data_IF_935522298509
#
_entry.id   IF_935522298509
#
_cell.length_a   1.000
_cell.length_b   1.000
_cell.length_c   1.000
_cell.angle_alpha   90.00
_cell.angle_beta   90.00
_cell.angle_gamma   90.00
#
_symmetry.space_group_name_H-M   'P 1'
#
loop_
_entity.id
_entity.type
_entity.pdbx_description
1 polymer ?
#
# COMPACT_ATOMS: atom_id res chain seq x y z
N UNK A 1 -1.99 16.42 28.18
CA UNK A 1 -3.43 16.90 27.60
C UNK A 1 -4.45 15.49 26.58
N UNK A 2 -4.80 14.72 27.36
CA UNK A 2 -5.47 13.80 26.11
C UNK A 2 -6.81 14.60 25.41
N UNK A 3 -6.67 14.95 24.67
CA UNK A 3 -7.51 15.29 23.65
C UNK A 3 -9.18 14.37 23.71
N UNK A 4 -10.02 15.81 24.38
CA UNK A 4 -11.20 14.98 24.24
C UNK A 4 -12.11 14.29 23.21
N UNK A 5 -12.28 13.16 23.08
CA UNK A 5 -12.92 12.52 21.93
C UNK A 5 -13.91 12.64 21.89
N UNK A 6 -14.89 13.21 20.44
CA UNK A 6 -16.02 13.41 20.37
C UNK A 6 -16.70 12.27 19.18
N UNK A 7 -17.52 11.71 19.42
CA UNK A 7 -18.20 10.57 19.01
C UNK A 7 -19.46 11.54 17.69
N UNK A 8 -18.54 10.85 16.31
CA UNK A 8 -19.47 11.26 15.01
C UNK A 8 -19.55 9.72 14.14
N UNK A 9 -19.78 9.97 13.34
CA UNK A 9 -20.33 8.67 12.10
C UNK A 9 -19.19 8.58 11.33
N UNK A 10 -18.71 10.21 11.09
CA UNK A 10 -17.34 10.07 10.37
C UNK A 10 -16.57 9.71 11.59
N UNK A 11 -16.32 10.10 12.50
CA UNK A 11 -14.50 9.51 13.52
C UNK A 11 -14.90 8.41 13.05
N UNK A 12 -16.13 7.25 13.25
CA UNK A 12 -15.71 6.00 12.88
C UNK A 12 -15.71 5.20 12.09
N UNK A 13 -16.13 5.84 11.26
CA UNK A 13 -15.88 5.58 9.37
C UNK A 13 -14.43 5.66 9.28
N UNK A 14 -13.64 6.97 9.47
CA UNK A 14 -12.42 7.19 9.23
C UNK A 14 -11.42 6.55 10.38
N UNK A 15 -11.70 6.08 11.20
CA UNK A 15 -10.85 5.45 12.16
C UNK A 15 -10.89 4.14 12.41
N UNK A 16 -12.21 3.32 11.79
CA UNK A 16 -11.92 2.18 10.68
C UNK A 16 -11.92 1.72 9.84
N UNK A 17 -11.48 3.03 9.04
CA UNK A 17 -10.94 2.47 7.40
C UNK A 17 -9.34 2.96 7.61
N UNK A 18 -8.76 3.63 8.67
CA UNK A 18 -7.60 3.85 9.29
C UNK A 18 -6.85 2.72 9.67
N UNK A 19 -7.15 1.75 10.56
CA UNK A 19 -7.22 0.36 10.93
C UNK A 19 -7.16 -0.70 9.96
N UNK A 20 -8.10 -0.65 8.99
CA UNK A 20 -8.11 -1.52 8.33
C UNK A 20 -7.25 -1.14 6.96
N UNK A 21 -6.90 -0.14 6.89
CA UNK A 21 -5.40 0.22 5.71
C UNK A 21 -4.22 -0.45 6.29
N UNK A 22 -4.22 0.11 7.62
CA UNK A 22 -2.88 -0.23 8.53
C UNK A 22 -2.71 -1.57 8.40
N UNK A 23 -3.68 -2.74 8.62
CA UNK A 23 -3.68 -4.09 8.54
C UNK A 23 -3.84 -4.59 7.49
N UNK A 24 -3.67 -4.04 6.12
CA UNK A 24 -4.45 -4.66 4.67
C UNK A 24 -2.93 -4.38 4.02
N UNK A 25 -1.70 -3.39 4.52
CA UNK A 25 -0.69 -2.89 4.20
C UNK A 25 0.17 -3.36 4.85
N UNK A 26 0.07 -4.13 6.39
CA UNK A 26 0.92 -5.19 7.46
C UNK A 26 0.79 -6.29 6.53
N UNK A 27 -0.33 -6.91 6.03
CA UNK A 27 -0.55 -8.18 5.62
C UNK A 27 0.07 -8.45 4.34
N UNK A 28 0.07 -7.37 3.59
CA UNK A 28 0.57 -7.57 1.85
C UNK A 28 2.02 -7.69 2.01
N UNK A 29 2.49 -6.36 2.84
CA UNK A 29 4.15 -6.28 3.16
C UNK A 29 4.35 -8.04 3.51
N UNK A 30 3.61 -8.21 4.69
CA UNK A 30 4.42 -9.52 4.79
C UNK A 30 4.55 -11.02 4.06
N UNK A 31 3.26 -11.05 2.88
CA UNK A 31 3.07 -11.89 1.88
C UNK A 31 4.58 -11.61 1.18
N UNK A 32 4.45 -10.24 0.49
CA UNK A 32 5.74 -9.99 -0.23
C UNK A 32 7.37 -10.36 0.15
N UNK A 33 7.12 -10.10 1.65
CA UNK A 33 8.27 -11.00 2.48
C UNK A 33 8.58 -12.28 2.36
N UNK A 34 7.24 -12.83 1.87
CA UNK A 34 7.46 -14.77 1.86
C UNK A 34 7.35 -15.07 0.37
N UNK A 35 7.48 -14.12 -0.43
CA UNK A 35 7.55 -14.76 -1.57
C UNK A 35 9.07 -14.39 -2.01
N UNK A 36 9.87 -15.68 -1.83
CA UNK A 36 11.29 -16.09 -1.61
C UNK A 36 12.29 -16.85 -2.37
N UNK A 37 13.22 -16.66 -3.38
CA UNK A 37 13.61 -17.68 -4.40
C UNK A 37 13.11 -17.53 -5.84
N UNK A 38 12.43 -16.85 -6.06
CA UNK A 38 11.82 -15.95 -7.69
C UNK A 38 11.90 -14.45 -7.61
N UNK A 39 13.43 -13.85 -7.46
CA UNK A 39 13.97 -13.03 -7.49
C UNK A 39 14.45 -12.29 -8.75
N UNK A 40 13.91 -11.27 -8.97
CA UNK A 40 14.59 -10.75 -10.08
C UNK A 40 16.21 -10.05 -10.46
N UNK A 41 16.38 -9.49 -9.61
CA UNK A 41 17.54 -8.88 -9.80
C UNK A 41 18.73 -9.65 -9.56
N UNK A 42 18.53 -11.33 -9.54
CA UNK A 42 19.59 -12.11 -9.94
C UNK A 42 20.19 -12.41 -8.51
N UNK A 43 20.71 -14.20 -8.41
CA UNK A 43 21.35 -14.38 -7.80
C UNK A 43 22.65 -13.93 -6.51
N UNK A 44 22.95 -13.15 -7.48
CA UNK A 44 24.52 -12.12 -6.68
C UNK A 44 24.10 -11.51 -6.09
N UNK A 45 22.59 -11.09 -5.33
CA UNK A 45 22.08 -10.00 -4.28
C UNK A 45 22.29 -10.41 -3.25
N UNK A 46 22.54 -9.55 -2.05
CA UNK A 46 22.53 -9.12 -0.78
C UNK A 46 20.65 -10.18 -0.55
N UNK A 47 19.47 -9.58 -1.43
CA UNK A 47 18.63 -9.66 -1.10
C UNK A 47 17.74 -10.87 -1.25
N UNK A 48 17.04 -10.93 -0.47
CA UNK A 48 16.25 -11.68 0.29
C UNK A 48 14.60 -12.50 -0.21
N UNK A 49 13.84 -11.61 -0.61
CA UNK A 49 12.80 -11.61 -0.94
C UNK A 49 12.14 -10.58 -1.94
N UNK A 50 10.71 -11.01 -2.39
CA UNK A 50 10.33 -9.39 -3.37
C UNK A 50 10.21 -8.30 -2.88
N UNK A 51 9.91 -7.98 -1.38
CA UNK A 51 9.52 -6.84 -0.64
C UNK A 51 10.48 -6.37 -0.40
N UNK A 52 11.72 -7.13 -0.52
CA UNK A 52 13.64 -6.08 -0.25
C UNK A 52 13.70 -5.65 -1.68
N UNK A 53 12.99 -6.28 -3.25
CA UNK A 53 13.57 -5.91 -4.23
C UNK A 53 12.68 -4.54 -4.52
N UNK A 54 11.24 -4.70 -3.89
CA UNK A 54 10.77 -3.09 -4.25
C UNK A 54 11.20 -1.93 -3.25
N UNK A 55 11.50 -2.56 -2.45
CA UNK A 55 12.32 -1.44 -1.41
C UNK A 55 13.33 -0.88 -2.51
N UNK A 56 14.45 -1.18 -2.59
CA UNK A 56 15.65 -1.01 -3.52
C UNK A 56 15.14 -0.11 -4.30
N UNK A 57 14.13 -0.70 -5.17
CA UNK A 57 14.05 -0.34 -6.88
C UNK A 57 13.26 1.44 -6.27
N UNK A 58 12.06 1.34 -5.25
CA UNK A 58 11.46 2.19 -5.13
C UNK A 58 12.32 3.94 -4.09
N UNK A 59 13.39 3.44 -3.76
CA UNK A 59 14.33 3.94 -2.75
C UNK A 59 15.29 4.32 -3.92
N UNK A 60 15.25 3.74 -4.88
CA UNK A 60 16.82 4.64 -5.94
C UNK A 60 16.53 4.03 -7.87
N UNK A 61 16.89 3.21 -8.14
CA UNK A 61 16.25 3.53 -9.76
C UNK A 61 14.97 2.25 -9.45
N UNK A 62 14.04 2.72 -10.82
CA UNK A 62 13.09 1.46 -11.69
C UNK A 62 13.40 0.67 -12.35
N UNK A 63 13.69 -0.43 -12.19
CA UNK A 63 14.01 -1.37 -13.45
C UNK A 63 13.11 -1.74 -14.35
N UNK A 64 13.65 -2.25 -15.55
CA UNK A 64 12.56 -2.82 -16.44
C UNK A 64 11.69 -3.54 -16.05
N UNK A 65 11.81 -4.55 -14.66
CA UNK A 65 10.54 -5.54 -13.96
C UNK A 65 9.79 -4.48 -13.56
N UNK A 66 10.04 -3.42 -12.80
CA UNK A 66 8.89 -2.54 -11.68
C UNK A 66 8.14 -2.97 -12.17
N UNK A 67 7.21 -3.01 -13.12
CA UNK A 67 5.64 -3.27 -13.60
C UNK A 67 5.49 -4.78 -13.05
N UNK A 68 5.96 -5.19 -13.16
CA UNK A 68 5.83 -7.25 -12.87
C UNK A 68 5.86 -6.70 -11.00
N UNK A 69 6.17 -6.37 -10.23
CA UNK A 69 6.22 -5.60 -8.87
C UNK A 69 5.11 -5.06 -8.26
N UNK A 70 4.81 -3.93 -9.59
CA UNK A 70 3.32 -3.31 -9.27
C UNK A 70 2.07 -4.84 -9.41
N UNK A 71 2.36 -5.12 -10.20
CA UNK A 71 1.12 -6.12 -10.43
C UNK A 71 0.78 -7.13 -9.19
N UNK A 72 1.88 -7.48 -9.02
CA UNK A 72 2.60 -7.93 -7.96
C UNK A 72 1.31 -7.82 -6.27
N UNK A 73 2.44 -6.65 -6.19
CA UNK A 73 1.11 -6.00 -5.27
C UNK A 73 -0.23 -5.70 -5.60
N UNK A 74 -0.42 -5.06 -6.89
CA UNK A 74 -1.98 -4.94 -7.00
C UNK A 74 -2.56 -6.29 -6.61
N UNK A 75 -1.66 -7.58 -7.17
CA UNK A 75 -2.43 -9.02 -6.96
C UNK A 75 -2.96 -9.44 -5.65
N UNK A 76 -2.07 -9.13 -4.75
CA UNK A 76 -1.72 -9.38 -3.12
C UNK A 76 -3.20 -8.52 -2.50
N UNK A 77 -2.92 -7.09 -3.01
CA UNK A 77 -4.19 -6.20 -2.39
C UNK A 77 -5.69 -6.64 -3.00
N UNK A 78 -5.54 -6.52 -4.06
CA UNK A 78 -7.70 -7.10 -4.46
C UNK A 78 -7.49 -8.58 -4.21
N UNK A 79 -6.76 -9.86 -3.44
CA UNK A 79 -7.23 -10.90 -2.77
C UNK A 79 -7.56 -10.33 -1.04
N UNK A 80 -6.89 -9.40 -0.82
CA UNK A 80 -7.52 -9.24 0.28
C UNK A 80 -8.67 -7.69 0.39
N UNK A 81 -9.17 -7.42 -0.26
CA UNK A 81 -10.19 -6.58 -0.84
C UNK A 81 -11.21 -7.51 -0.83
N UNK A 82 -11.57 -8.66 -1.81
CA UNK A 82 -12.19 -9.37 -1.97
C UNK A 82 -12.81 -9.97 -0.99
N UNK A 83 -12.25 -9.77 0.20
CA UNK A 83 -12.60 -10.32 1.52
C UNK A 83 -13.08 -9.99 2.53
N UNK A 84 -13.31 -8.70 1.80
CA UNK A 84 -13.92 -7.23 2.98
C UNK A 84 -15.64 -7.42 2.90
N UNK A 85 -16.27 -7.08 4.32
CA UNK A 85 -17.45 -6.72 4.29
C UNK A 85 -17.75 -5.36 3.79
N UNK A 86 -19.19 -5.20 2.81
CA UNK A 86 -19.01 -3.82 2.30
C UNK A 86 -18.80 -2.79 3.24
N UNK A 87 -19.33 -2.46 3.98
CA UNK A 87 -18.89 -1.61 5.15
C UNK A 87 -17.26 -1.00 5.40
N UNK A 88 -16.82 -1.78 5.19
CA UNK A 88 -15.26 -2.13 5.48
C UNK A 88 -14.72 -1.89 4.29
N UNK A 89 -15.12 -1.56 3.24
CA UNK A 89 -14.83 -1.23 1.39
C UNK A 89 -15.62 0.29 1.54
N UNK A 90 -16.51 0.38 2.35
CA UNK A 90 -17.09 1.90 2.05
C UNK A 90 -15.78 2.53 3.14
N UNK A 91 -15.38 1.99 4.28
CA UNK A 91 -15.01 2.68 5.13
C UNK A 91 -13.61 2.87 4.44
N UNK A 92 -12.50 2.14 3.76
CA UNK A 92 -11.65 2.19 3.07
C UNK A 92 -11.71 3.48 2.00
N UNK A 93 -12.36 2.85 0.99
CA UNK A 93 -13.02 4.20 -0.35
C UNK A 93 -13.26 5.43 0.74
N UNK A 94 -13.67 5.97 1.60
CA UNK A 94 -13.84 6.90 2.01
C UNK A 94 -12.34 7.02 2.64
N UNK A 95 -11.24 7.09 2.27
CA UNK A 95 -10.15 7.36 2.69
C UNK A 95 -9.10 7.98 1.18
N UNK A 96 -9.45 7.52 0.20
CA UNK A 96 -9.33 7.20 -1.01
C UNK A 96 -9.40 8.95 -1.35
N UNK A 97 -8.61 9.68 -2.52
CA UNK A 97 -9.06 11.17 -3.03
C UNK A 97 -10.07 10.82 -3.51
N UNK A 98 -10.92 10.10 -4.22
CA UNK A 98 -12.41 9.84 -4.71
C UNK A 98 -13.38 10.28 -3.75
N UNK A 99 -13.20 9.09 -2.63
CA UNK A 99 -13.68 9.73 -1.33
C UNK A 99 -13.93 11.09 -0.38
N UNK A 100 -12.58 10.99 -0.53
CA UNK A 100 -12.36 13.47 -0.14
C UNK A 100 -13.24 13.79 -0.97
N UNK A 101 -13.04 14.16 -2.63
CA UNK A 101 -14.04 14.83 -3.51
C UNK A 101 -15.13 14.27 -3.36
N UNK A 102 -15.94 12.74 -2.91
CA UNK A 102 -16.89 13.27 -3.10
C UNK A 102 -17.62 13.33 -1.64
N UNK A 103 -16.79 13.35 -0.62
CA UNK A 103 -17.44 14.05 0.69
C UNK A 103 -17.61 15.80 0.82
N UNK A 104 -17.01 16.25 -0.31
CA UNK A 104 -16.83 18.08 -0.80
C UNK A 104 -17.87 17.98 -1.37
N UNK A 105 -18.69 17.18 -2.14
CA UNK A 105 -20.02 17.59 -3.15
C UNK A 105 -20.66 18.06 -2.01
N UNK A 106 -21.97 18.60 -2.96
CA UNK A 106 -23.35 19.00 -2.25
C UNK A 106 -24.32 17.86 -2.23
N UNK A 107 -25.22 17.84 -1.16
CA UNK A 107 -25.56 15.85 -0.88
C UNK A 107 -26.48 16.25 -2.05
N UNK A 108 -26.62 16.69 -2.73
CA UNK A 108 -28.30 16.65 -3.87
C UNK A 108 -27.67 16.51 -5.29
N UNK A 109 -26.04 16.24 -5.33
CA UNK A 109 -25.15 16.39 -6.49
C UNK A 109 -24.60 14.78 -6.18
N UNK A 110 -24.56 14.28 -4.56
CA UNK A 110 -23.43 13.22 -4.84
C UNK A 110 -24.06 11.85 -5.37
N UNK A 111 -23.33 11.23 -6.09
CA UNK A 111 -23.55 10.04 -6.32
C UNK A 111 -24.01 8.90 -5.44
N UNK A 112 -25.38 8.37 -5.40
CA UNK A 112 -26.03 7.19 -4.21
C UNK A 112 -24.97 6.24 -3.43
N UNK A 113 -23.62 5.59 -4.67
CA UNK A 113 -23.13 4.59 -4.27
C UNK A 113 -21.82 4.65 -5.52
N UNK A 114 -20.48 5.40 -5.08
CA UNK A 114 -19.44 5.82 -5.76
C UNK A 114 -18.41 4.73 -5.37
N UNK A 115 -18.60 3.62 -4.39
CA UNK A 115 -17.70 3.42 -4.11
C UNK A 115 -17.19 2.31 -5.54
N UNK A 116 -15.97 2.11 -5.82
CA UNK A 116 -15.18 1.47 -6.59
C UNK A 116 -13.72 1.00 -6.11
N UNK A 117 -13.62 -0.37 -6.21
CA UNK A 117 -12.35 -1.39 -5.44
C UNK A 117 -11.34 -1.15 -6.09
N UNK A 118 -11.20 -0.69 -7.11
CA UNK A 118 -9.69 -0.08 -7.49
C UNK A 118 -9.35 1.18 -7.28
N UNK A 119 -10.17 1.73 -6.57
CA UNK A 119 -9.85 3.35 -6.09
C UNK A 119 -9.01 2.48 -4.32
N UNK A 120 -9.62 2.04 -3.94
CA UNK A 120 -8.96 1.53 -2.67
C UNK A 120 -7.85 0.66 -2.85
N UNK A 121 -7.98 -0.34 -3.97
CA UNK A 121 -6.52 -1.11 -4.34
C UNK A 121 -5.23 -0.07 -4.83
N UNK A 122 -5.74 0.73 -5.45
CA UNK A 122 -4.63 2.11 -5.93
C UNK A 122 -4.29 2.64 -4.51
N UNK A 123 -5.23 3.12 -3.08
CA UNK A 123 -5.10 3.64 -2.41
C UNK A 123 -4.20 2.99 -1.18
N UNK A 124 -4.10 1.53 -1.38
CA UNK A 124 -3.62 0.83 -0.47
C UNK A 124 -1.89 0.23 -0.75
N UNK A 125 -2.30 0.48 -2.21
CA UNK A 125 -0.70 -0.14 -3.14
C UNK A 125 -0.33 0.95 -2.99
N UNK A 126 -0.70 2.55 -2.98
CA UNK A 126 0.47 3.52 -2.86
C UNK A 126 1.06 3.69 -1.40
N UNK A 127 0.11 3.49 -0.10
CA UNK A 127 0.52 3.22 1.02
C UNK A 127 1.47 2.14 1.19
N UNK A 128 1.60 0.95 0.36
CA UNK A 128 2.67 -0.04 0.82
C UNK A 128 3.79 0.53 -0.04
N UNK A 129 3.55 1.43 -1.15
CA UNK A 129 5.18 1.87 -1.97
C UNK A 129 5.74 2.81 -1.11
N UNK A 130 4.95 3.82 -0.18
CA UNK A 130 5.20 4.25 0.42
C UNK A 130 5.95 3.95 2.02
N UNK A 131 5.69 2.67 2.39
CA UNK A 131 5.95 2.15 3.14
C UNK A 131 7.65 1.16 2.60
N UNK A 132 7.57 1.32 1.30
CA UNK A 132 8.84 0.88 1.09
C UNK A 132 10.12 1.40 0.56
N UNK A 133 9.73 3.07 0.76
CA UNK A 133 10.31 3.93 0.17
C UNK A 133 11.55 4.47 1.83
N UNK A 134 10.49 4.22 3.16
CA UNK A 134 11.10 4.54 4.50
C UNK A 134 11.43 3.08 4.73
N UNK A 135 11.32 2.02 4.20
CA UNK A 135 12.14 0.44 4.98
C UNK A 135 13.49 0.41 4.57
N UNK A 136 14.34 -0.08 5.83
CA UNK A 136 15.44 -0.29 5.12
C UNK A 136 15.90 -1.31 6.46
N UNK A 137 16.99 -2.35 5.94
CA UNK A 137 17.89 -3.42 6.69
C UNK A 137 19.17 -3.40 6.08
N UNK A 138 20.17 -4.18 6.78
CA UNK A 138 21.22 -4.50 6.51
C UNK A 138 21.48 -5.18 5.45
N UNK A 139 20.04 -5.52 4.37
CA UNK A 139 20.79 -6.31 3.22
C UNK A 139 20.35 -5.17 1.89
N UNK A 140 19.26 -4.32 2.28
CA UNK A 140 18.76 -3.41 1.22
C UNK A 140 20.42 -2.43 1.58
N UNK A 141 20.92 -1.89 2.92
CA UNK A 141 22.25 -0.93 2.88
C UNK A 141 22.85 -1.31 2.07
N UNK A 142 23.07 -2.64 2.05
CA UNK A 142 24.48 -3.28 1.34
C UNK A 142 24.61 -3.46 -0.31
N UNK A 143 23.46 -3.26 -0.75
CA UNK A 143 22.76 -3.62 -2.21
C UNK A 143 22.99 -2.06 -2.27
N UNK A 144 22.51 -0.98 -1.90
CA UNK A 144 22.67 -0.11 -2.35
C UNK A 144 23.77 1.20 -2.33
N UNK A 145 24.77 0.47 -1.13
CA UNK A 145 25.97 1.02 -1.12
C UNK A 145 26.94 0.09 -2.40
N UNK A 146 26.75 -0.88 -2.69
CA UNK A 146 27.29 -1.54 -4.07
C UNK A 146 27.03 -0.78 -5.22
N UNK A 147 26.11 -0.26 -5.68
CA UNK A 147 25.78 0.77 -6.76
C UNK A 147 25.70 2.25 -6.23
N UNK A 148 26.20 2.89 -5.45
CA UNK A 148 27.06 4.12 -4.94
C UNK A 148 28.83 4.36 -5.71
N UNK A 149 29.25 2.88 -5.63
CA UNK A 149 30.65 2.73 -5.75
C UNK A 149 30.54 2.64 -7.33
N UNK A 150 29.89 1.96 -7.80
CA UNK A 150 30.07 2.02 -9.76
C UNK A 150 29.36 3.60 -9.84
N UNK A 151 29.15 4.62 -9.74
CA UNK A 151 28.64 5.65 -9.76
C UNK A 151 29.47 6.80 -10.02
#
# INVERSE_FOLDING_TARGET
MKRQRKLSEYSIARDLGAALAQRLVMVCIRDLQRMQGCLLSGDDTPLSSIWEEICVQQQWELSFYWRAYQDTITACVEGRIEGLHPYELDALWLLTREGEFWDCELEGERESYPVFQGDVVDYIRDEILGRANDWSNERIRRYLARRYEMD
#
